data_IF_423083875259
#
_entry.id   IF_423083875259
#
_cell.length_a   1.000
_cell.length_b   1.000
_cell.length_c   1.000
_cell.angle_alpha   90.00
_cell.angle_beta   90.00
_cell.angle_gamma   90.00
#
_symmetry.space_group_name_H-M   'P 1'
#
loop_
_entity.id
_entity.type
_entity.pdbx_description
1 polymer ?
#
# COMPACT_ATOMS: atom_id res chain seq x y z
N UNK A 1 -2.82 38.43 2.34
CA UNK A 1 -2.58 37.57 1.69
C UNK A 1 -3.14 36.04 2.54
N UNK A 2 -4.33 35.91 2.44
CA UNK A 2 -4.85 34.92 3.30
C UNK A 2 -4.59 33.52 3.06
N UNK A 3 -3.68 32.47 3.78
CA UNK A 3 -3.12 31.35 3.29
C UNK A 3 -4.30 30.31 3.44
N UNK A 4 -4.59 29.51 2.37
CA UNK A 4 -6.05 28.21 2.20
C UNK A 4 -4.89 27.34 2.96
N UNK A 5 -5.61 26.43 4.27
CA UNK A 5 -5.23 25.42 4.86
C UNK A 5 -5.68 24.12 3.48
N UNK A 6 -4.55 23.66 3.45
CA UNK A 6 -4.56 22.99 2.53
C UNK A 6 -4.74 21.46 3.76
N UNK A 7 -6.05 21.09 3.78
CA UNK A 7 -6.70 19.99 4.33
C UNK A 7 -5.68 18.72 3.71
N UNK A 8 -4.89 18.21 5.07
CA UNK A 8 -4.55 16.73 4.98
C UNK A 8 -5.77 15.83 4.31
N UNK A 9 -5.24 14.87 3.32
CA UNK A 9 -6.09 13.97 2.96
C UNK A 9 -5.52 12.74 4.42
N UNK A 10 -7.51 12.79 4.48
CA UNK A 10 -7.24 11.96 5.77
C UNK A 10 -7.09 10.63 5.52
N UNK A 11 -5.93 10.40 6.39
CA UNK A 11 -5.37 8.82 6.33
C UNK A 11 -6.38 8.07 6.56
N UNK A 12 -6.57 7.04 5.40
CA UNK A 12 -7.66 6.10 5.72
C UNK A 12 -6.99 4.76 5.88
N UNK A 13 -6.81 4.60 7.63
CA UNK A 13 -6.25 3.62 8.36
C UNK A 13 -7.90 2.91 8.62
N UNK A 14 -7.80 2.19 7.23
CA UNK A 14 -8.57 0.64 7.17
C UNK A 14 -7.82 0.12 6.56
N UNK A 15 -6.89 -0.63 7.76
CA UNK A 15 -6.25 -1.85 7.16
C UNK A 15 -7.24 -2.82 7.40
N UNK A 16 -8.41 -2.89 7.31
CA UNK A 16 -9.34 -3.92 6.56
C UNK A 16 -8.90 -4.36 4.96
N UNK A 17 -8.36 -5.37 4.87
CA UNK A 17 -7.95 -5.64 3.56
C UNK A 17 -10.00 -5.49 2.58
N UNK A 18 -9.91 -5.56 1.46
CA UNK A 18 -11.12 -5.42 0.81
C UNK A 18 -12.02 -6.76 1.17
N UNK A 19 -13.06 -6.83 2.12
CA UNK A 19 -13.95 -8.18 2.17
C UNK A 19 -14.16 -8.96 0.70
N UNK A 20 -13.34 -10.16 1.31
CA UNK A 20 -14.00 -11.27 0.15
C UNK A 20 -15.07 -11.32 0.14
N UNK A 21 -15.87 -11.27 -1.03
CA UNK A 21 -16.93 -11.56 -1.51
C UNK A 21 -17.43 -13.15 -1.28
N UNK A 22 -15.87 -13.79 -1.96
CA UNK A 22 -16.21 -15.20 -1.50
C UNK A 22 -15.99 -15.67 -0.11
N UNK A 23 -16.09 -15.47 0.39
CA UNK A 23 -15.74 -15.57 2.42
C UNK A 23 -17.04 -14.95 2.70
N UNK A 24 -17.23 -13.79 2.11
CA UNK A 24 -18.42 -12.97 3.11
C UNK A 24 -19.87 -14.30 2.74
N UNK A 25 -20.05 -14.73 1.27
CA UNK A 25 -20.70 -15.61 0.86
C UNK A 25 -20.12 -16.74 1.37
N UNK A 26 -19.57 -17.52 1.57
CA UNK A 26 -19.46 -18.46 2.84
C UNK A 26 -19.76 -18.45 4.02
N UNK A 27 -19.66 -17.63 4.80
CA UNK A 27 -20.01 -17.62 6.24
C UNK A 27 -21.75 -16.91 5.73
N UNK A 28 -22.34 -16.87 4.78
CA UNK A 28 -23.81 -17.02 4.62
C UNK A 28 -24.27 -18.14 4.62
N UNK A 29 -23.70 -19.09 3.44
CA UNK A 29 -23.99 -20.66 3.58
C UNK A 29 -23.53 -21.01 4.79
N UNK A 30 -22.47 -21.19 5.80
CA UNK A 30 -22.27 -21.75 6.96
C UNK A 30 -23.29 -21.02 7.93
N UNK A 31 -23.28 -19.98 8.14
CA UNK A 31 -24.29 -19.02 9.48
C UNK A 31 -25.45 -19.53 9.01
N UNK A 32 -26.12 -19.87 8.18
CA UNK A 32 -27.49 -20.07 7.33
C UNK A 32 -27.72 -21.22 8.41
N UNK A 33 -28.92 -21.72 9.37
CA UNK A 33 -29.63 -22.57 9.79
C UNK A 33 -30.02 -23.34 8.79
N UNK A 34 -30.87 -23.21 7.69
CA UNK A 34 -31.98 -23.45 6.76
C UNK A 34 -30.88 -24.48 5.65
N UNK A 35 -29.27 -24.18 6.24
CA UNK A 35 -28.45 -25.41 5.38
C UNK A 35 -27.77 -26.52 6.31
N UNK A 36 -27.77 -27.09 7.47
CA UNK A 36 -27.41 -27.55 8.65
C UNK A 36 -28.66 -28.72 8.17
N UNK A 37 -27.39 -29.95 8.38
CA UNK A 37 -28.39 -31.26 8.66
C UNK A 37 -28.60 -31.94 10.03
N UNK A 38 -29.19 -33.32 10.43
CA UNK A 38 -29.03 -33.16 11.63
C UNK A 38 -28.17 -33.45 12.48
N UNK A 39 -26.97 -33.75 11.64
CA UNK A 39 -25.40 -33.78 12.54
C UNK A 39 -24.66 -32.37 12.35
N UNK A 40 -25.36 -31.31 11.97
CA UNK A 40 -24.37 -30.39 11.94
C UNK A 40 -23.90 -29.78 10.73
N UNK A 41 -23.31 -30.90 9.32
CA UNK A 41 -23.40 -30.38 8.86
C UNK A 41 -23.70 -29.36 7.61
N UNK A 42 -22.74 -28.41 6.63
CA UNK A 42 -23.48 -28.14 6.11
C UNK A 42 -24.00 -28.58 4.97
N UNK A 43 -25.35 -28.63 4.22
CA UNK A 43 -25.67 -28.96 2.91
C UNK A 43 -25.37 -27.81 1.81
N UNK A 44 -24.68 -28.30 0.77
CA UNK A 44 -24.30 -27.81 0.01
C UNK A 44 -25.18 -27.94 -1.34
N UNK A 45 -25.96 -27.24 -2.06
CA UNK A 45 -26.68 -27.69 -3.43
C UNK A 45 -25.78 -27.31 -4.76
N UNK A 46 -25.88 -28.29 -5.80
CA UNK A 46 -24.83 -28.18 -6.66
C UNK A 46 -25.06 -27.04 -7.55
N UNK A 47 -26.34 -25.81 -7.36
CA UNK A 47 -26.24 -24.61 -8.04
C UNK A 47 -25.18 -23.74 -7.15
N UNK A 48 -25.20 -23.80 -5.62
CA UNK A 48 -24.22 -23.25 -4.76
C UNK A 48 -23.02 -23.82 -4.95
N UNK A 49 -22.65 -24.73 -5.37
CA UNK A 49 -21.66 -25.25 -5.55
C UNK A 49 -20.67 -24.76 -6.83
N UNK A 50 -21.71 -24.64 -7.92
CA UNK A 50 -21.02 -24.07 -9.28
C UNK A 50 -20.77 -22.74 -9.15
N UNK A 51 -21.56 -21.85 -7.70
CA UNK A 51 -21.55 -20.26 -7.96
C UNK A 51 -20.25 -20.07 -6.81
N UNK A 52 -20.05 -20.86 -6.24
CA UNK A 52 -19.01 -20.90 -5.33
C UNK A 52 -17.62 -21.06 -5.80
N UNK A 53 -17.74 -22.24 -6.95
CA UNK A 53 -16.60 -22.44 -8.33
C UNK A 53 -16.25 -21.07 -8.93
N UNK A 54 -17.17 -20.06 -9.41
CA UNK A 54 -17.16 -19.22 -10.10
C UNK A 54 -16.66 -17.85 -9.19
N UNK A 55 -16.72 -17.97 -7.55
CA UNK A 55 -16.51 -17.09 -6.93
C UNK A 55 -15.01 -17.27 -6.34
N UNK A 56 -14.85 -18.26 -6.63
CA UNK A 56 -13.30 -18.86 -6.35
C UNK A 56 -12.03 -18.68 -7.56
N UNK A 57 -12.87 -18.86 -8.20
CA UNK A 57 -12.08 -18.32 -9.25
C UNK A 57 -11.74 -16.81 -10.10
N UNK A 58 -12.74 -15.79 -9.29
CA UNK A 58 -13.11 -14.53 -9.72
C UNK A 58 -11.69 -14.16 -8.74
N UNK A 59 -12.05 -14.86 -7.20
CA UNK A 59 -10.89 -13.96 -6.16
C UNK A 59 -9.42 -14.94 -6.33
N UNK A 60 -9.26 -15.80 -6.85
CA UNK A 60 -7.61 -16.03 -7.08
C UNK A 60 -7.64 -15.06 -8.22
N UNK A 61 -8.39 -14.67 -9.10
CA UNK A 61 -7.57 -13.51 -10.35
C UNK A 61 -7.55 -12.43 -9.23
N UNK A 62 -8.22 -11.85 -8.88
CA UNK A 62 -8.27 -10.79 -7.63
C UNK A 62 -6.79 -10.75 -7.06
N UNK A 63 -6.40 -11.73 -6.22
CA UNK A 63 -5.22 -11.99 -5.36
C UNK A 63 -4.38 -11.92 -6.58
N UNK A 64 -4.17 -12.55 -7.53
CA UNK A 64 -3.05 -12.25 -8.30
C UNK A 64 -2.82 -10.67 -9.01
N UNK A 65 -3.59 -10.12 -9.24
CA UNK A 65 -3.72 -9.07 -9.31
C UNK A 65 -3.27 -8.03 -7.86
N UNK A 66 -3.63 -8.18 -6.92
CA UNK A 66 -3.29 -7.55 -5.59
C UNK A 66 -1.49 -8.02 -5.68
N UNK A 67 -1.17 -9.08 -5.51
CA UNK A 67 0.46 -9.23 -5.36
C UNK A 67 1.00 -8.83 -6.12
N UNK A 68 0.81 -8.59 -7.57
CA UNK A 68 1.43 -7.96 -8.41
C UNK A 68 1.19 -6.30 -8.45
N UNK A 69 0.51 -5.75 -7.43
CA UNK A 69 0.46 -4.46 -6.82
C UNK A 69 1.63 -4.29 -5.92
N UNK A 70 1.81 -5.20 -5.09
CA UNK A 70 2.40 -5.21 -3.80
C UNK A 70 3.82 -5.71 -4.69
N UNK A 71 4.34 -6.22 -5.46
CA UNK A 71 5.32 -6.56 -5.76
C UNK A 71 6.05 -4.77 -6.35
N UNK A 72 5.07 -4.09 -6.86
CA UNK A 72 5.22 -2.81 -8.11
C UNK A 72 5.39 -1.95 -6.62
N UNK A 73 4.83 -1.80 -5.52
CA UNK A 73 5.10 -1.01 -4.70
C UNK A 73 6.42 -1.02 -3.68
N UNK A 74 6.80 -2.72 -3.49
CA UNK A 74 8.44 -3.04 -3.30
C UNK A 74 9.47 -2.27 -4.35
N UNK A 75 9.12 -2.74 -5.32
CA UNK A 75 10.15 -2.16 -5.87
C UNK A 75 10.23 -0.67 -5.85
N UNK A 76 9.23 0.08 -5.96
CA UNK A 76 9.35 1.63 -5.72
C UNK A 76 9.44 1.91 -4.75
N UNK A 77 9.40 1.41 -3.31
CA UNK A 77 10.18 1.78 -2.00
C UNK A 77 11.84 1.59 -1.87
N UNK A 78 12.22 0.25 -3.08
CA UNK A 78 13.21 0.14 -3.11
C UNK A 78 14.10 1.39 -4.08
N UNK A 79 13.62 1.77 -4.95
CA UNK A 79 14.39 2.93 -5.85
C UNK A 79 14.39 3.87 -4.69
N UNK A 80 13.31 4.12 -4.19
CA UNK A 80 13.25 5.60 -2.77
C UNK A 80 14.90 5.18 -2.12
N UNK A 81 14.91 4.24 -1.46
CA UNK A 81 15.91 3.92 -0.28
C UNK A 81 16.98 4.08 -1.37
N UNK A 82 17.21 3.45 -2.31
CA UNK A 82 18.77 3.75 -3.29
C UNK A 82 18.84 5.24 -3.56
N UNK A 83 17.62 6.04 -4.12
CA UNK A 83 17.97 7.39 -4.25
C UNK A 83 18.16 8.50 -2.62
N UNK A 84 18.05 8.08 -2.06
CA UNK A 84 18.34 8.53 -0.50
C UNK A 84 19.68 8.46 -0.38
N UNK A 85 20.01 6.77 -0.66
CA UNK A 85 21.35 6.92 -0.16
C UNK A 85 22.59 7.54 -1.35
N UNK A 86 22.18 7.89 -2.39
CA UNK A 86 22.89 8.67 -2.85
C UNK A 86 22.70 10.23 -3.02
N UNK A 87 21.97 10.68 -1.85
CA UNK A 87 21.49 11.91 -1.94
C UNK A 87 23.21 12.63 -0.77
N UNK A 88 24.05 13.43 -1.71
CA UNK A 88 25.23 13.65 -1.23
C UNK A 88 25.11 14.82 -0.47
N UNK A 89 25.17 15.45 0.72
CA UNK A 89 25.13 17.08 1.10
C UNK A 89 25.21 17.82 0.25
N UNK A 90 24.78 18.89 0.06
CA UNK A 90 25.38 20.37 -0.82
C UNK A 90 26.33 20.29 -0.51
N UNK A 91 27.43 20.30 -1.28
CA UNK A 91 29.20 20.77 -1.71
C UNK A 91 29.50 21.73 -1.23
N UNK A 92 29.34 22.22 0.14
CA UNK A 92 29.02 23.92 0.70
C UNK A 92 31.01 23.72 -0.46
N UNK A 93 31.38 24.11 -1.41
CA UNK A 93 31.78 24.92 -2.01
C UNK A 93 32.77 25.89 -1.20
N UNK A 94 33.76 25.78 -0.33
CA UNK A 94 34.34 26.79 0.58
C UNK A 94 35.31 27.96 -0.69
N UNK A 95 34.35 28.66 -1.35
CA UNK A 95 34.92 29.87 -2.16
C UNK A 95 36.09 30.28 -0.79
N UNK A 96 37.48 30.28 -1.50
CA UNK A 96 38.40 30.75 -0.97
C UNK A 96 37.98 31.83 -0.63
N UNK A 97 38.21 32.54 0.14
CA UNK A 97 38.17 34.20 1.25
C UNK A 97 39.58 34.97 0.71
N UNK A 98 39.12 35.70 -0.52
CA UNK A 98 40.60 36.06 -0.96
C UNK A 98 40.80 36.82 0.29
N UNK A 99 41.89 36.94 1.25
CA UNK A 99 41.97 37.99 2.26
C UNK A 99 42.95 38.72 1.18
N UNK A 100 42.92 39.98 0.59
CA UNK A 100 43.76 40.77 0.10
C UNK A 100 44.67 41.72 1.25
N UNK A 101 45.85 41.30 1.58
CA UNK A 101 46.77 41.84 2.45
C UNK A 101 46.98 43.22 2.35
N UNK A 102 46.44 44.17 2.74
CA UNK A 102 46.68 45.34 2.40
C UNK A 102 47.98 45.58 3.40
N UNK A 103 49.90 45.94 3.00
CA UNK A 103 50.66 46.68 3.67
C UNK A 103 50.57 48.14 3.11
N UNK A 104 50.42 48.54 4.59
CA UNK A 104 50.58 50.15 4.79
C UNK A 104 51.73 50.10 5.03
N UNK A 105 52.68 50.32 4.53
CA UNK A 105 54.37 51.29 4.70
C UNK A 105 54.19 53.06 4.56
N UNK A 106 54.27 53.44 6.03
CA UNK A 106 54.31 55.07 6.09
C UNK A 106 55.31 54.95 7.48
N UNK A 107 56.68 55.17 7.33
CA UNK A 107 56.86 56.91 6.64
C UNK A 107 57.95 57.30 8.10
#
# INVERSE_FOLDING_TARGET
>A
MKWISRTRPRRVSRTDPPSSIFLTFLTGIIGNPNNRLAGGAVKINLNSLGIMQQMMDAEATRLLKLQERVKQLESFEASLFALEGSRQPPQTSAIPAVTHSTSSKRG
#
